data_IF_119113134533
#
_entry.id   IF_119113134533
#
_cell.length_a   1.000
_cell.length_b   1.000
_cell.length_c   1.000
_cell.angle_alpha   90.00
_cell.angle_beta   90.00
_cell.angle_gamma   90.00
#
_symmetry.space_group_name_H-M   'P 1'
#
loop_
_entity.id
_entity.type
_entity.pdbx_description
1 polymer ?
#
# COMPACT_ATOMS: atom_id res chain seq x y z
N UNK A 1 5.20 16.67 -8.20
CA UNK A 1 5.00 16.12 -9.12
C UNK A 1 4.04 14.93 -8.56
N UNK A 2 2.91 14.96 -9.44
CA UNK A 2 1.76 13.51 -8.86
C UNK A 2 2.29 12.64 -9.07
N UNK A 3 1.67 11.94 -8.48
CA UNK A 3 1.74 10.34 -7.91
C UNK A 3 0.54 9.62 -8.59
N UNK A 4 0.37 8.74 -9.22
CA UNK A 4 -0.27 7.66 -10.02
C UNK A 4 -0.54 6.20 -8.72
N UNK A 5 -1.82 5.63 -8.56
CA UNK A 5 -1.78 4.50 -8.24
C UNK A 5 -2.75 3.85 -8.75
N UNK A 6 -2.50 2.75 -9.02
CA UNK A 6 -3.05 1.48 -9.95
C UNK A 6 -3.59 0.49 -9.31
N UNK A 7 -4.54 0.29 -8.81
CA UNK A 7 -5.34 -0.65 -8.45
C UNK A 7 -5.81 -1.18 -9.93
N UNK A 8 -6.03 -2.99 -9.70
CA UNK A 8 -6.13 -3.34 -11.57
C UNK A 8 -6.80 -5.52 -10.55
N UNK A 9 -7.37 -5.16 -11.75
CA UNK A 9 -8.42 -6.96 -11.46
C UNK A 9 -6.88 -7.78 -12.60
N UNK A 10 -7.32 -8.87 -12.03
CA UNK A 10 -6.09 -9.47 -12.60
C UNK A 10 -5.98 -9.90 -14.63
N UNK A 11 -4.94 -9.77 -15.18
CA UNK A 11 -5.66 -9.64 -16.44
C UNK A 11 -6.56 -8.33 -17.36
N UNK A 12 -6.45 -7.42 -16.32
CA UNK A 12 -7.26 -6.26 -17.19
C UNK A 12 -6.64 -5.33 -18.17
N UNK A 13 -5.17 -5.72 -18.38
CA UNK A 13 -4.79 -4.86 -18.67
C UNK A 13 -3.55 -3.69 -17.98
N UNK A 14 -4.29 -3.77 -16.87
CA UNK A 14 -3.71 -2.68 -15.76
C UNK A 14 -2.39 -2.29 -15.63
N UNK A 15 -0.98 -3.35 -15.67
CA UNK A 15 0.39 -3.56 -15.48
C UNK A 15 0.68 -2.66 -16.70
N UNK A 16 0.14 -3.27 -18.20
CA UNK A 16 0.64 -2.56 -19.22
C UNK A 16 0.45 -1.36 -19.02
N UNK A 17 -0.81 -0.74 -19.00
CA UNK A 17 -1.22 0.11 -19.14
C UNK A 17 -0.31 1.40 -17.71
N UNK A 18 0.01 1.18 -16.78
CA UNK A 18 0.92 1.35 -15.54
C UNK A 18 2.32 2.02 -16.17
N UNK A 19 2.57 0.59 -16.59
CA UNK A 19 3.78 0.86 -17.40
C UNK A 19 3.86 1.48 -18.62
N UNK A 20 3.23 2.04 -19.19
CA UNK A 20 3.00 2.74 -20.14
C UNK A 20 3.23 4.24 -19.94
N UNK A 21 2.39 4.46 -19.13
CA UNK A 21 2.07 5.75 -18.49
C UNK A 21 3.75 6.60 -17.35
N UNK A 22 4.25 5.15 -16.98
CA UNK A 22 5.18 5.13 -16.14
C UNK A 22 6.43 5.60 -17.28
N UNK A 23 6.46 5.53 -18.27
CA UNK A 23 7.34 5.89 -19.93
C UNK A 23 7.28 6.98 -19.96
N UNK A 24 6.11 7.15 -20.49
CA UNK A 24 5.74 8.14 -20.98
C UNK A 24 5.91 9.73 -20.50
N UNK A 25 5.86 9.88 -18.80
CA UNK A 25 6.47 10.10 -17.89
C UNK A 25 7.26 10.89 -17.59
N UNK A 26 8.26 9.41 -17.60
CA UNK A 26 9.27 9.36 -17.11
C UNK A 26 9.44 9.13 -15.86
N UNK A 27 7.88 8.43 -14.93
CA UNK A 27 8.09 8.27 -13.40
C UNK A 27 8.49 6.82 -13.02
N UNK A 28 8.76 6.66 -12.13
CA UNK A 28 9.52 4.83 -11.06
C UNK A 28 8.34 4.61 -10.63
N UNK A 29 8.44 3.28 -11.89
CA UNK A 29 7.76 2.49 -10.97
C UNK A 29 8.05 1.53 -10.13
N UNK A 30 6.52 1.82 -8.92
CA UNK A 30 6.81 0.89 -7.74
C UNK A 30 5.88 -0.08 -7.60
N UNK A 31 6.60 -1.34 -8.29
CA UNK A 31 5.48 -2.84 -8.27
C UNK A 31 5.55 -3.67 -7.03
N UNK A 32 5.04 -5.14 -7.27
CA UNK A 32 5.42 -5.46 -5.81
C UNK A 32 6.83 -5.74 -5.99
N UNK A 33 7.79 -6.38 -6.81
CA UNK A 33 8.98 -7.20 -6.58
C UNK A 33 9.52 -5.55 -6.28
N UNK A 34 9.61 -4.42 -6.54
CA UNK A 34 10.25 -3.16 -5.63
C UNK A 34 10.09 -3.01 -4.22
N UNK A 35 8.82 -3.20 -4.08
CA UNK A 35 8.53 -2.72 -1.97
C UNK A 35 8.91 -3.79 -1.77
N UNK A 36 8.92 -5.34 -2.05
CA UNK A 36 9.62 -6.55 -1.51
C UNK A 36 11.04 -6.64 -1.54
N UNK A 37 11.65 -6.09 -2.58
CA UNK A 37 13.16 -6.13 -2.25
C UNK A 37 13.61 -4.94 -1.40
N UNK A 38 12.98 -3.81 -0.90
CA UNK A 38 12.89 -2.51 -0.28
C UNK A 38 12.94 -3.55 1.53
N UNK A 39 11.53 -4.35 1.38
CA UNK A 39 11.46 -4.79 2.89
C UNK A 39 12.14 -5.89 3.43
N UNK A 40 13.22 -6.44 2.41
CA UNK A 40 14.14 -7.20 2.45
C UNK A 40 15.74 -6.38 3.33
N UNK A 41 15.98 -5.15 2.85
CA UNK A 41 16.69 -4.40 3.07
C UNK A 41 16.82 -3.94 4.52
N UNK A 42 15.58 -4.22 5.45
CA UNK A 42 14.95 -3.87 6.35
C UNK A 42 15.33 -4.96 7.30
N UNK A 43 15.44 -6.48 6.44
CA UNK A 43 15.44 -7.40 7.25
C UNK A 43 15.54 -8.64 6.97
N UNK A 44 15.88 -9.50 6.80
CA UNK A 44 15.41 -11.04 6.25
C UNK A 44 14.56 -11.84 6.74
N UNK A 45 14.14 -12.03 7.80
CA UNK A 45 13.00 -12.37 8.42
C UNK A 45 11.57 -11.63 7.85
N UNK A 46 11.64 -10.51 7.26
CA UNK A 46 10.66 -10.15 6.02
C UNK A 46 10.42 -11.01 5.08
N UNK A 47 11.63 -11.31 4.56
CA UNK A 47 11.39 -12.39 3.35
C UNK A 47 10.86 -13.69 3.34
N UNK A 48 10.23 -14.13 4.83
CA UNK A 48 9.29 -15.23 4.83
C UNK A 48 7.29 -14.51 4.43
N UNK A 49 7.47 -13.73 4.98
CA UNK A 49 6.16 -12.72 4.65
C UNK A 49 6.22 -12.43 3.33
N UNK A 50 6.98 -12.42 2.76
CA UNK A 50 6.99 -11.56 1.03
C UNK A 50 6.55 -13.09 0.34
N UNK A 51 7.08 -14.10 1.09
CA UNK A 51 7.00 -14.86 -0.14
C UNK A 51 5.15 -15.70 0.29
N UNK A 52 5.02 -16.01 1.56
CA UNK A 52 3.65 -16.47 1.72
C UNK A 52 2.66 -15.63 1.45
N UNK A 53 2.95 -14.14 1.27
CA UNK A 53 1.97 -12.93 0.63
C UNK A 53 1.63 -13.11 -0.78
N UNK A 54 2.96 -13.71 -1.28
CA UNK A 54 3.00 -13.58 -2.64
C UNK A 54 1.90 -15.46 -3.02
N UNK A 55 1.73 -16.37 -2.41
CA UNK A 55 0.68 -17.51 -3.08
C UNK A 55 -0.44 -17.62 -1.81
N UNK A 56 -0.83 -16.76 -1.30
CA UNK A 56 -2.03 -16.71 -0.45
C UNK A 56 -2.66 -15.42 0.41
N UNK A 57 -3.73 -15.28 0.27
CA UNK A 57 -4.05 -14.25 1.50
C UNK A 57 -4.12 -14.71 2.71
N UNK A 58 -3.72 -13.91 3.63
CA UNK A 58 -3.55 -14.13 5.14
C UNK A 58 -4.91 -14.83 5.96
N UNK A 59 -4.77 -15.61 6.51
CA UNK A 59 -6.34 -15.90 7.65
C UNK A 59 -6.05 -15.21 8.28
N UNK A 60 -7.61 -15.50 9.15
CA UNK A 60 -8.04 -14.52 10.28
C UNK A 60 -7.33 -14.11 11.41
N UNK A 61 -6.65 -15.61 11.59
CA UNK A 61 -5.56 -15.50 12.50
C UNK A 61 -3.90 -15.07 12.11
N UNK A 62 -3.62 -14.96 11.56
CA UNK A 62 -2.45 -14.31 10.68
C UNK A 62 -2.43 -12.99 10.64
N UNK A 63 -4.04 -12.65 10.76
CA UNK A 63 -4.45 -11.30 10.79
C UNK A 63 -3.64 -10.32 11.66
N UNK A 64 -3.62 -11.02 12.84
CA UNK A 64 -3.59 -10.70 14.45
C UNK A 64 -1.90 -11.09 14.76
N UNK A 65 -1.06 -11.85 13.55
CA UNK A 65 0.01 -12.02 13.85
C UNK A 65 0.68 -10.82 13.78
N UNK A 66 2.02 -10.57 14.88
CA UNK A 66 2.30 -9.31 14.60
C UNK A 66 3.45 -9.22 13.78
N UNK A 67 4.26 -10.24 13.29
CA UNK A 67 4.99 -10.30 12.25
C UNK A 67 4.45 -9.85 10.89
N UNK A 68 3.21 -10.47 10.90
CA UNK A 68 2.13 -9.96 9.72
C UNK A 68 1.95 -8.21 9.84
N UNK A 69 1.63 -7.78 10.78
CA UNK A 69 1.26 -6.04 11.31
C UNK A 69 2.72 -5.37 10.95
N UNK A 70 4.40 -5.96 11.06
CA UNK A 70 5.51 -5.51 11.26
C UNK A 70 5.62 -5.15 9.76
N UNK A 71 5.48 -6.30 9.19
CA UNK A 71 5.42 -6.56 7.46
C UNK A 71 4.51 -5.42 6.88
N UNK A 72 3.35 -5.11 7.45
CA UNK A 72 2.23 -4.22 6.87
C UNK A 72 2.90 -2.90 6.88
N UNK A 73 3.46 -2.38 8.58
CA UNK A 73 3.40 -1.34 8.50
C UNK A 73 5.10 -0.89 7.95
N UNK A 74 5.94 -2.00 7.40
CA UNK A 74 7.02 -1.68 6.31
C UNK A 74 6.55 -1.84 4.74
N UNK A 75 5.64 -1.59 4.36
CA UNK A 75 5.15 -1.98 3.71
C UNK A 75 4.60 -0.36 3.38
N UNK A 76 3.72 -0.18 4.08
CA UNK A 76 3.16 1.11 4.23
C UNK A 76 4.54 2.26 4.10
N UNK A 77 4.96 2.03 5.15
CA UNK A 77 6.61 3.08 5.31
C UNK A 77 6.73 3.37 3.68
N UNK A 78 7.35 2.39 3.48
CA UNK A 78 8.13 2.23 2.13
C UNK A 78 6.85 2.93 0.70
N UNK A 79 5.65 2.55 0.96
CA UNK A 79 5.02 3.41 -0.29
C UNK A 79 4.64 4.87 -0.04
N UNK A 80 4.91 4.89 1.30
CA UNK A 80 4.49 6.17 1.23
C UNK A 80 6.24 7.32 1.14
N UNK A 81 7.17 6.75 1.40
CA UNK A 81 8.54 7.09 1.32
C UNK A 81 8.12 7.00 -0.32
N UNK A 82 8.11 6.31 -1.49
CA UNK A 82 8.15 6.48 -2.60
C UNK A 82 7.30 7.52 -3.08
N UNK A 83 5.88 7.66 -2.62
CA UNK A 83 4.76 8.93 -2.52
C UNK A 83 5.33 10.25 -2.38
N UNK A 84 6.31 10.52 -1.69
CA UNK A 84 7.12 11.59 -0.89
C UNK A 84 8.38 11.94 -2.17
N UNK A 85 8.66 11.18 -2.53
CA UNK A 85 9.53 11.68 -4.06
C UNK A 85 9.03 12.07 -5.10
N UNK A 86 7.94 12.03 -5.19
CA UNK A 86 6.98 12.12 -6.31
C UNK A 86 7.49 11.42 -7.96
N UNK A 87 6.63 11.98 -9.03
CA UNK A 87 6.85 11.15 -10.20
C UNK A 87 6.71 9.67 -10.43
N UNK A 88 6.05 8.88 -9.32
CA UNK A 88 5.75 7.38 -9.22
C UNK A 88 4.75 6.84 -9.40
N UNK A 89 4.56 5.57 -9.88
CA UNK A 89 3.63 4.88 -10.34
C UNK A 89 3.51 4.21 -9.28
N UNK A 90 2.66 3.50 -8.62
CA UNK A 90 2.85 2.97 -7.33
C UNK A 90 1.70 1.69 -8.20
N UNK A 91 1.80 0.42 -7.97
CA UNK A 91 0.75 -0.85 -8.48
C UNK A 91 0.51 -1.07 -7.62
N UNK A 92 -1.02 -0.90 -6.97
CA UNK A 92 -1.36 -1.97 -6.12
C UNK A 92 -1.08 -1.71 -4.50
N UNK A 93 -1.04 -2.84 -3.78
CA UNK A 93 -0.60 -3.28 -2.33
C UNK A 93 -1.56 -1.96 -1.76
N UNK A 94 -2.46 -1.34 -2.31
CA UNK A 94 -3.34 -0.63 -1.12
C UNK A 94 -3.14 0.63 -1.40
N UNK A 95 -2.27 1.09 -2.37
CA UNK A 95 -1.48 2.70 -2.27
C UNK A 95 -2.87 3.59 -2.68
N UNK A 96 -3.83 3.11 -3.49
CA UNK A 96 -5.29 4.09 -3.54
C UNK A 96 -5.80 4.14 -1.92
N UNK A 97 -5.96 3.37 -0.97
CA UNK A 97 -5.96 3.89 0.19
C UNK A 97 -5.31 4.42 0.92
N UNK A 98 -4.02 3.84 0.92
CA UNK A 98 -2.87 5.03 1.28
C UNK A 98 -2.69 6.32 1.19
N UNK A 99 -3.10 6.63 0.22
CA UNK A 99 -3.08 8.31 -0.42
C UNK A 99 -4.83 8.60 -0.55
N UNK A 100 -5.38 8.29 0.32
CA UNK A 100 -6.59 8.72 0.37
C UNK A 100 -6.34 10.31 0.64
N UNK A 101 -7.43 11.27 0.46
CA UNK A 101 -7.69 12.85 0.67
C UNK A 101 -5.80 13.47 0.13
N UNK A 102 -5.18 12.68 -0.28
CA UNK A 102 -3.71 13.69 -1.13
C UNK A 102 -4.17 14.15 -2.36
N UNK A 103 -4.16 15.34 -2.50
CA UNK A 103 -5.04 16.08 -3.52
C UNK A 103 -3.99 15.81 -5.00
N UNK A 104 -2.43 15.89 -4.67
CA UNK A 104 -1.76 15.26 -6.01
C UNK A 104 -1.40 13.94 -6.49
N UNK A 105 -2.05 12.84 -5.69
CA UNK A 105 -2.36 11.44 -5.82
C UNK A 105 -3.25 11.34 -6.50
N UNK A 106 -3.38 10.73 -8.07
CA UNK A 106 -4.35 10.05 -8.96
C UNK A 106 -4.95 8.67 -8.70
N UNK A 107 -5.65 8.59 -8.27
CA UNK A 107 -5.87 6.73 -7.73
C UNK A 107 -7.17 5.92 -8.55
N UNK A 108 -6.44 5.15 -9.47
CA UNK A 108 -7.13 4.37 -10.70
C UNK A 108 -7.50 3.10 -10.07
N UNK A 109 -8.82 2.74 -10.94
CA UNK A 109 -9.11 1.23 -10.78
C UNK A 109 -9.20 0.79 -12.43
N UNK A 110 -8.51 -0.16 -13.06
CA UNK A 110 -8.42 -0.84 -13.58
C UNK A 110 -9.35 -2.00 -13.91
N UNK A 111 -10.61 -2.24 -14.28
CA UNK A 111 -11.35 -3.52 -14.82
C UNK A 111 -11.43 -3.96 -16.31
N UNK A 112 -12.03 -5.18 -16.33
CA UNK A 112 -12.31 -5.21 -17.75
C UNK A 112 -13.22 -6.65 -17.39
N UNK A 113 -13.82 -6.91 -18.82
CA UNK A 113 -15.16 -8.47 -18.39
C UNK A 113 -14.06 -10.15 -17.96
N UNK A 114 -14.79 -10.76 -17.57
CA UNK A 114 -13.84 -11.76 -17.34
C UNK A 114 -13.82 -12.84 -18.56
N UNK A 115 -14.37 -12.40 -19.66
CA UNK A 115 -13.90 -13.22 -20.99
C UNK A 115 -12.47 -12.54 -21.57
N UNK A 116 -12.38 -11.15 -21.44
CA UNK A 116 -11.33 -10.33 -22.10
C UNK A 116 -10.44 -10.74 -21.27
N UNK A 117 -10.46 -10.92 -19.54
CA UNK A 117 -9.41 -11.42 -19.02
C UNK A 117 -8.81 -12.66 -19.23
N UNK A 118 -10.01 -13.81 -19.26
CA UNK A 118 -9.06 -14.92 -19.94
C UNK A 118 -8.45 -15.07 -21.40
N UNK A 119 -8.93 -14.79 -22.37
CA UNK A 119 -8.13 -14.56 -23.39
C UNK A 119 -6.43 -14.10 -23.02
N UNK A 120 -6.51 -12.88 -22.31
CA UNK A 120 -5.41 -12.60 -22.18
C UNK A 120 -4.52 -13.28 -20.95
N UNK A 121 -5.08 -13.92 -20.16
CA UNK A 121 -3.90 -14.77 -19.38
C UNK A 121 -3.68 -16.22 -19.84
N UNK A 122 -4.53 -16.77 -21.24
CA UNK A 122 -4.90 -17.40 -21.82
C UNK A 122 -3.16 -17.70 -22.70
N UNK A 123 -3.49 -15.90 -23.24
CA UNK A 123 -1.97 -15.55 -23.79
C UNK A 123 -0.49 -15.60 -23.30
N UNK A 124 -0.87 -14.47 -22.52
CA UNK A 124 0.35 -14.36 -21.58
C UNK A 124 1.07 -15.49 -20.85
N UNK A 125 0.43 -16.35 -20.05
CA UNK A 125 0.51 -17.63 -19.39
C UNK A 125 0.39 -18.94 -20.55
N UNK A 126 0.33 -19.19 -21.32
CA UNK A 126 0.19 -20.30 -22.02
C UNK A 126 -0.20 -21.09 -21.56
N UNK A 127 -1.55 -21.20 -21.14
CA UNK A 127 -2.50 -21.48 -20.38
C UNK A 127 -3.68 -22.48 -21.06
N UNK A 128 -4.75 -23.19 -21.11
CA UNK A 128 -6.09 -23.27 -20.80
C UNK A 128 -7.32 -22.34 -20.48
N UNK A 129 -8.25 -22.37 -21.13
CA UNK A 129 -9.41 -21.20 -20.36
C UNK A 129 -9.82 -21.46 -18.82
N UNK A 130 -9.89 -22.94 -18.64
CA UNK A 130 -10.17 -23.31 -17.18
C UNK A 130 -9.29 -22.85 -16.07
N UNK A 131 -8.32 -23.19 -16.70
CA UNK A 131 -6.94 -22.52 -15.85
C UNK A 131 -6.71 -20.82 -15.98
N UNK A 132 -6.95 -20.41 -16.62
CA UNK A 132 -6.76 -18.79 -16.62
C UNK A 132 -8.05 -18.49 -15.82
N UNK A 133 -9.08 -19.00 -16.07
CA UNK A 133 -10.49 -18.68 -15.02
C UNK A 133 -10.24 -18.82 -13.64
N UNK A 134 -9.49 -19.88 -13.17
CA UNK A 134 -9.08 -20.25 -12.15
C UNK A 134 -7.79 -18.97 -11.39
N UNK A 135 -6.70 -18.95 -12.42
CA UNK A 135 -5.95 -18.32 -11.81
C UNK A 135 -6.17 -16.61 -11.83
N UNK A 136 -7.46 -16.23 -12.52
CA UNK A 136 -8.03 -14.84 -12.17
C UNK A 136 -9.01 -14.67 -10.87
N UNK A 137 -9.87 -16.28 -10.73
CA UNK A 137 -10.98 -16.16 -9.79
C UNK A 137 -9.37 -16.30 -8.08
N UNK A 138 -8.91 -16.89 -8.37
CA UNK A 138 -7.73 -17.14 -7.25
C UNK A 138 -6.63 -15.40 -6.71
N UNK A 139 -6.31 -15.18 -7.84
CA UNK A 139 -5.96 -14.11 -7.80
C UNK A 139 -6.39 -12.76 -7.24
N UNK A 140 -7.72 -13.12 -8.06
CA UNK A 140 -8.74 -11.59 -7.49
C UNK A 140 -8.93 -11.75 -6.00
N UNK A 141 -9.24 -13.22 -5.82
CA UNK A 141 -9.61 -12.93 -3.98
C UNK A 141 -8.45 -13.11 -3.05
N UNK A 142 -7.08 -13.37 -3.40
CA UNK A 142 -6.06 -13.03 -2.94
C UNK A 142 -5.99 -11.67 -2.77
N UNK A 143 -5.97 -10.51 -3.68
CA UNK A 143 -6.04 -9.25 -3.70
C UNK A 143 -6.92 -8.93 -2.48
N UNK A 144 -8.12 -9.22 -3.36
CA UNK A 144 -9.61 -8.81 -1.97
C UNK A 144 -9.16 -9.01 -0.85
N UNK A 145 -8.76 -10.31 -0.37
CA UNK A 145 -8.20 -10.73 1.15
C UNK A 145 -7.83 -9.69 1.92
N UNK A 146 -6.31 -9.80 0.64
CA UNK A 146 -5.43 -8.48 1.35
C UNK A 146 -5.65 -7.21 1.21
N UNK A 147 -6.56 -6.55 0.83
CA UNK A 147 -6.93 -5.18 0.95
C UNK A 147 -7.75 -5.69 1.89
N UNK A 148 -8.64 -6.51 2.41
CA UNK A 148 -9.61 -6.68 3.25
C UNK A 148 -8.92 -6.69 4.64
N UNK A 149 -7.81 -7.18 4.86
CA UNK A 149 -6.82 -7.47 6.14
C UNK A 149 -6.25 -6.17 6.42
N UNK A 150 -5.92 -5.29 5.59
CA UNK A 150 -4.85 -4.68 5.86
C UNK A 150 -5.94 -3.19 6.47
N UNK A 151 -7.14 -3.22 5.42
CA UNK A 151 -7.40 -1.47 5.58
C UNK A 151 -8.96 -1.75 5.81
N UNK A 152 -9.43 -3.33 6.09
CA UNK A 152 -10.72 -3.25 6.59
C UNK A 152 -11.41 -3.07 5.74
N UNK A 153 -11.52 -3.05 4.26
CA UNK A 153 -12.19 -1.55 3.41
C UNK A 153 -12.65 -2.53 2.26
N UNK A 154 -13.80 -2.83 1.88
CA UNK A 154 -13.42 -3.29 0.05
C UNK A 154 -12.65 -2.85 -0.93
N UNK A 155 -12.44 -3.86 -1.74
CA UNK A 155 -11.05 -3.91 -2.68
C UNK A 155 -11.96 -2.96 -3.68
N UNK A 156 -12.85 -3.17 -4.51
CA UNK A 156 -13.52 -2.21 -5.36
C UNK A 156 -14.30 -1.21 -4.76
N UNK A 157 -14.42 -0.56 -3.47
CA UNK A 157 -15.45 0.60 -3.10
C UNK A 157 -14.84 1.72 -3.75
N UNK A 158 -15.82 2.42 -4.63
CA UNK A 158 -15.98 3.30 -5.53
C UNK A 158 -14.87 4.83 -4.45
N UNK A 159 -15.36 4.86 -3.61
CA UNK A 159 -14.67 6.02 -2.75
C UNK A 159 -13.05 5.84 -2.55
N UNK A 160 -12.51 4.87 -3.04
CA UNK A 160 -11.27 4.51 -2.56
C UNK A 160 -10.73 5.26 -4.07
N UNK A 161 -11.01 5.59 -5.04
CA UNK A 161 -10.62 5.35 -6.70
C UNK A 161 -10.97 7.19 -7.43
N UNK A 162 -10.16 7.73 -7.53
CA UNK A 162 -10.23 9.44 -8.51
C UNK A 162 -11.27 8.94 -9.83
N UNK A 163 -10.74 7.53 -10.59
CA UNK A 163 -11.19 7.15 -12.05
C UNK A 163 -11.01 5.95 -12.10
N UNK A 164 -12.42 5.17 -12.37
CA UNK A 164 -12.64 3.71 -12.93
C UNK A 164 -12.43 3.41 -14.23
N UNK A 165 -11.24 2.81 -15.13
CA UNK A 165 -11.49 2.45 -16.33
C UNK A 165 -11.97 1.14 -16.88
N UNK A 166 -12.95 0.38 -17.96
CA UNK A 166 -12.65 -0.65 -17.97
C UNK A 166 -12.25 -0.46 -19.36
N UNK A 167 -11.35 -1.68 -19.83
CA UNK A 167 -10.74 -1.86 -20.77
C UNK A 167 -11.45 -2.48 -21.76
N UNK A 168 -12.48 -2.77 -21.83
CA UNK A 168 -13.76 -3.46 -22.85
C UNK A 168 -13.90 -2.08 -23.28
N UNK A 169 -14.32 -0.83 -22.69
CA UNK A 169 -15.02 0.07 -23.05
C UNK A 169 -14.08 1.41 -23.44
N UNK A 170 -12.89 1.49 -23.10
CA UNK A 170 -11.98 2.27 -23.48
C UNK A 170 -10.70 1.72 -23.69
N UNK A 171 -9.98 2.05 -25.32
CA UNK A 171 -8.77 1.35 -25.31
C UNK A 171 -7.26 1.81 -24.72
N UNK A 172 -6.40 1.18 -24.21
CA UNK A 172 -5.71 1.50 -23.54
C UNK A 172 -5.19 2.80 -24.32
N UNK A 173 -4.61 2.85 -25.22
CA UNK A 173 -3.72 3.77 -25.49
C UNK A 173 -5.18 5.43 -25.20
N UNK A 174 -6.20 5.25 -25.43
CA UNK A 174 -7.11 6.40 -24.46
C UNK A 174 -6.61 6.37 -23.28
N UNK A 175 -6.83 4.98 -22.53
CA UNK A 175 -6.43 5.28 -20.86
C UNK A 175 -5.33 5.90 -20.42
N UNK A 176 -4.58 5.99 -21.54
CA UNK A 176 -2.69 6.52 -21.48
C UNK A 176 -2.61 7.65 -21.41
N UNK A 177 -3.41 7.99 -22.26
CA UNK A 177 -3.43 9.55 -22.69
C UNK A 177 -4.37 10.14 -21.52
N UNK A 178 -5.36 9.75 -21.51
CA UNK A 178 -6.50 10.56 -20.01
C UNK A 178 -5.98 10.37 -18.80
N UNK A 179 -5.10 9.52 -18.25
CA UNK A 179 -4.00 9.49 -17.16
C UNK A 179 -2.85 9.89 -17.23
N UNK A 180 -2.28 10.43 -18.78
CA UNK A 180 -1.12 11.33 -18.63
C UNK A 180 -1.89 12.84 -17.79
N UNK A 181 -2.72 12.91 -19.31
CA UNK A 181 -3.63 14.42 -18.66
C UNK A 181 -3.72 14.81 -17.15
N UNK A 182 -4.41 14.31 -16.61
CA UNK A 182 -5.05 14.16 -15.21
C UNK A 182 -3.50 14.08 -14.27
N UNK A 183 -2.61 13.57 -14.76
CA UNK A 183 -1.03 13.51 -13.63
C UNK A 183 -0.93 14.72 -13.95
N UNK A 184 -0.56 15.74 -15.12
CA UNK A 184 -0.32 16.64 -15.12
C UNK A 184 -0.84 17.75 -15.07
N UNK A 185 -2.54 17.53 -15.15
CA UNK A 185 -3.53 18.55 -14.70
C UNK A 185 -3.19 18.50 -12.46
N UNK A 186 -2.53 17.23 -11.97
CA UNK A 186 -2.73 17.57 -10.34
C UNK A 186 -1.06 17.73 -10.21
N UNK A 187 -0.50 17.97 -10.92
CA UNK A 187 0.54 18.65 -10.51
C UNK A 187 0.57 19.85 -9.83
N UNK A 188 -0.27 20.67 -10.19
CA UNK A 188 -1.08 22.19 -9.46
C UNK A 188 -1.34 21.89 -7.77
N UNK A 189 -1.34 20.90 -7.33
CA UNK A 189 -1.72 20.20 -6.27
C UNK A 189 -0.63 20.28 -5.13
N UNK A 190 0.42 19.95 -6.22
CA UNK A 190 2.05 19.71 -5.30
C UNK A 190 2.42 20.86 -5.05
N UNK A 191 1.73 21.76 -4.16
CA UNK A 191 2.53 22.04 -2.71
C UNK A 191 2.85 21.68 -1.46
N UNK A 192 3.71 22.95 -0.49
CA UNK A 192 4.21 22.32 0.07
C UNK A 192 3.03 21.90 1.37
N UNK A 193 2.35 22.30 1.29
CA UNK A 193 0.97 21.94 2.29
C UNK A 193 0.84 20.31 2.24
N UNK A 194 0.82 20.11 0.86
CA UNK A 194 0.10 19.04 0.46
C UNK A 194 1.30 17.94 0.81
N UNK A 195 2.29 18.11 0.14
CA UNK A 195 3.87 17.57 0.83
C UNK A 195 4.22 17.08 2.14
N UNK A 196 3.61 18.22 2.88
CA UNK A 196 3.95 18.38 4.64
C UNK A 196 2.81 16.85 4.98
N UNK A 197 1.80 16.72 4.13
CA UNK A 197 1.07 15.60 4.93
C UNK A 197 1.28 14.49 4.31
N UNK A 198 1.77 14.27 3.40
CA UNK A 198 2.55 12.92 3.16
C UNK A 198 4.06 13.08 3.48
N UNK A 199 4.43 13.42 4.05
CA UNK A 199 5.80 13.46 5.16
C UNK A 199 5.38 13.36 6.13
N UNK A 200 4.11 13.89 7.12
CA UNK A 200 3.79 13.61 8.29
C UNK A 200 3.38 12.21 8.55
N UNK A 201 2.16 11.82 7.36
CA UNK A 201 2.12 10.28 7.52
C UNK A 201 3.16 9.15 6.89
N UNK A 202 3.92 9.54 6.11
CA UNK A 202 5.32 8.77 5.73
C UNK A 202 5.69 8.84 7.42
N UNK A 203 6.10 9.58 7.99
CA UNK A 203 6.83 9.43 9.54
C UNK A 203 5.98 8.96 10.15
N UNK A 204 4.99 9.30 10.95
CA UNK A 204 4.05 8.06 11.17
C UNK A 204 4.19 6.62 10.92
N UNK A 205 4.17 6.35 9.51
CA UNK A 205 4.26 4.78 9.25
C UNK A 205 5.70 4.65 9.52
N UNK A 206 6.94 4.96 9.34
CA UNK A 206 7.84 4.92 9.71
C UNK A 206 7.78 4.52 10.90
N UNK A 207 7.44 5.67 12.09
CA UNK A 207 7.79 5.22 13.64
C UNK A 207 6.86 4.16 13.95
N UNK A 208 5.55 3.57 13.04
CA UNK A 208 4.89 2.23 13.07
C UNK A 208 5.83 0.96 13.09
N UNK A 209 6.17 1.49 11.84
CA UNK A 209 7.33 -0.04 11.43
C UNK A 209 7.97 -0.02 12.30
N UNK A 210 9.09 0.96 12.66
CA UNK A 210 10.13 0.68 13.67
C UNK A 210 9.91 0.21 15.07
N UNK A 211 8.91 0.75 15.03
CA UNK A 211 8.64 -0.33 16.56
C UNK A 211 7.87 -1.47 16.43
N UNK A 212 6.99 -1.72 15.60
CA UNK A 212 6.52 -3.28 15.53
C UNK A 212 7.45 -4.02 14.36
N UNK A 213 8.49 -3.59 13.86
CA UNK A 213 9.68 -4.41 13.81
C UNK A 213 10.95 -4.92 14.69
N UNK A 214 11.02 -4.02 15.89
CA UNK A 214 11.92 -4.17 16.86
C UNK A 214 11.45 -5.65 18.07
N UNK A 215 12.20 -6.59 17.58
CA UNK A 215 12.23 -7.78 18.46
C UNK A 215 11.97 -7.57 20.01
N UNK A 216 12.77 -6.37 20.64
CA UNK A 216 12.56 -6.25 22.14
C UNK A 216 10.77 -6.11 22.18
N UNK A 217 10.35 -4.79 21.32
CA UNK A 217 8.71 -4.52 21.54
C UNK A 217 7.79 -5.30 20.98
N UNK A 218 7.53 -6.56 21.59
CA UNK A 218 6.18 -7.09 21.13
C UNK A 218 4.89 -6.88 21.62
N UNK A 219 4.28 -5.73 21.45
CA UNK A 219 3.33 -5.81 21.92
C UNK A 219 2.25 -5.22 20.30
N UNK A 220 0.82 -6.49 20.65
CA UNK A 220 -0.11 -7.21 19.65
C UNK A 220 -0.97 -5.94 19.55
N UNK A 221 -1.04 -5.02 20.46
CA UNK A 221 -2.09 -3.82 20.46
C UNK A 221 -1.30 -2.57 20.42
N UNK A 222 -0.55 -2.64 19.70
CA UNK A 222 0.29 -1.69 19.72
C UNK A 222 -0.57 -0.67 18.11
N UNK A 223 -0.83 0.66 18.14
CA UNK A 223 -0.75 1.35 16.84
C UNK A 223 -0.30 2.84 17.13
N UNK A 224 -0.39 3.37 16.00
CA UNK A 224 0.57 4.68 15.38
C UNK A 224 -0.20 5.65 14.59
N UNK A 225 -0.90 6.69 15.41
CA UNK A 225 -1.77 7.21 14.43
C UNK A 225 -1.26 8.91 14.53
N UNK A 226 -1.56 9.54 13.95
CA UNK A 226 -1.89 11.16 13.73
C UNK A 226 -3.23 11.98 14.01
N UNK A 227 -2.63 12.47 15.13
CA UNK A 227 -3.83 13.76 15.77
C UNK A 227 -3.25 14.67 15.49
N UNK A 228 -4.05 15.49 14.08
CA UNK A 228 -3.39 16.95 14.22
C UNK A 228 -1.92 16.75 14.14
N UNK A 229 -0.87 17.58 14.46
CA UNK A 229 0.59 17.57 14.30
C UNK A 229 0.73 16.60 15.46
N UNK A 230 -0.10 15.56 16.19
CA UNK A 230 0.72 14.92 17.15
C UNK A 230 0.66 13.74 16.86
N UNK A 231 1.91 12.72 16.54
CA UNK A 231 1.77 11.21 16.56
C UNK A 231 1.41 10.43 18.21
N UNK A 232 0.06 9.79 17.74
CA UNK A 232 -0.65 9.07 19.10
C UNK A 232 -0.09 7.48 19.20
N UNK A 233 0.33 7.07 20.16
CA UNK A 233 1.11 6.08 20.23
C UNK A 233 -0.28 4.97 21.16
N UNK A 234 -0.99 4.23 20.82
CA UNK A 234 -1.75 3.52 21.40
C UNK A 234 -1.36 1.86 21.43
N UNK A 235 -1.97 1.34 22.94
CA UNK A 235 -1.87 0.01 22.96
C UNK A 235 -1.76 -0.20 24.79
N UNK A 236 -1.65 -1.63 24.43
CA UNK A 236 -1.53 -2.29 26.25
C UNK A 236 -0.64 -2.76 26.48
N UNK A 237 0.00 -2.77 27.12
CA UNK A 237 1.37 -3.10 28.07
C UNK A 237 1.01 -3.79 29.39
N UNK A 238 1.99 -4.72 29.35
CA UNK A 238 1.92 -5.59 30.95
C UNK A 238 2.62 -4.60 32.17
N UNK A 239 3.77 -4.55 31.94
CA UNK A 239 4.30 -3.14 33.25
C UNK A 239 5.34 -2.37 32.48
N UNK A 240 5.46 -1.26 33.68
CA UNK A 240 6.61 -0.42 33.45
C UNK A 240 7.22 -0.58 32.58
N UNK A 241 8.50 -1.48 32.64
CA UNK A 241 9.50 -1.60 31.60
C UNK A 241 9.25 -1.84 30.35
N UNK A 242 7.85 -2.52 30.01
CA UNK A 242 7.56 -2.57 28.50
C UNK A 242 7.26 -1.09 27.90
N UNK A 243 6.41 -0.33 28.66
CA UNK A 243 6.09 0.63 28.94
C UNK A 243 7.36 2.09 28.70
N UNK A 244 8.64 1.67 29.01
CA UNK A 244 9.71 2.47 29.28
C UNK A 244 10.42 2.01 28.04
N UNK A 245 10.38 1.09 27.74
CA UNK A 245 11.39 0.56 26.02
C UNK A 245 10.48 1.24 25.49
N UNK A 246 9.53 1.38 25.36
CA UNK A 246 7.88 1.60 23.75
C UNK A 246 8.51 3.25 23.52
N UNK A 247 8.14 4.05 24.79
CA UNK A 247 8.00 5.37 24.79
C UNK A 247 10.00 5.87 24.44
N UNK A 248 11.23 5.03 25.21
CA UNK A 248 12.25 5.40 24.69
C UNK A 248 12.53 4.92 23.06
N UNK A 249 12.04 3.89 22.43
CA UNK A 249 12.36 3.45 21.39
C UNK A 249 11.38 4.51 20.15
N UNK A 250 10.23 5.05 20.83
CA UNK A 250 9.47 5.85 20.27
C UNK A 250 10.11 7.44 19.77
N UNK A 251 10.49 7.80 21.23
CA UNK A 251 11.28 9.25 21.24
C UNK A 251 12.79 9.26 20.02
N UNK A 252 13.01 7.79 20.20
CA UNK A 252 14.12 7.83 19.46
C UNK A 252 14.09 7.97 18.06
N UNK A 253 12.84 7.18 17.12
CA UNK A 253 12.48 7.24 16.06
C UNK A 253 11.81 8.29 15.62
N UNK A 254 10.97 9.05 16.38
CA UNK A 254 10.31 10.36 16.44
C UNK A 254 10.56 11.76 16.14
N UNK A 255 12.35 11.53 16.58
CA UNK A 255 12.84 12.90 17.08
C UNK A 255 12.50 14.03 17.75
N UNK A 256 11.88 15.34 16.52
CA UNK A 256 11.47 15.79 17.30
C UNK A 256 10.12 16.42 17.07
N UNK A 257 9.17 14.98 16.57
CA UNK A 257 8.37 14.90 16.47
C UNK A 257 6.83 15.28 18.07
N UNK A 258 5.94 15.75 17.97
CA UNK A 258 5.13 15.50 19.55
C UNK A 258 4.77 14.41 19.10
N UNK A 259 5.28 13.86 20.56
CA UNK A 259 4.62 12.47 20.41
C UNK A 259 3.17 12.70 22.15
N UNK A 260 2.45 11.90 21.84
CA UNK A 260 1.21 11.64 23.19
C UNK A 260 1.55 9.68 23.26
N UNK A 261 1.06 9.53 24.26
CA UNK A 261 1.27 7.61 25.16
C UNK A 261 -0.16 8.05 25.56
N UNK A 262 -1.32 6.96 24.75
CA UNK A 262 -2.50 6.73 24.99
C UNK A 262 -2.19 5.29 25.58
N UNK A 263 -1.48 4.91 26.26
CA UNK A 263 -0.81 3.66 26.72
C UNK A 263 -1.81 2.92 28.03
N UNK A 264 -2.05 1.58 28.23
CA UNK A 264 -2.91 1.53 29.28
C UNK A 264 -2.07 0.50 29.77
N UNK A 265 -2.02 0.04 31.29
CA UNK A 265 -1.70 -1.65 31.82
C UNK A 265 -2.92 -2.54 31.64
N UNK A 266 -2.13 -3.96 31.04
CA UNK A 266 -3.17 -4.89 31.59
C UNK A 266 -3.46 -5.36 32.59
N UNK A 267 -4.69 -4.92 33.59
CA UNK A 267 -5.39 -5.54 34.51
C UNK A 267 -5.33 -6.79 34.72
#
# INVERSE_FOLDING_TARGET
MAVLTISREFGSGGREIGHAVARSLSYEIVDKERILNDTRKAGTEWEQWSKELDERSPSVWERYDWSFRGFVALIQSIMLDYALRDRVVLMGRGGNFLLVDIPYALRVRIKAPIQQRIDRIMKRETVDMDTAKWLIEKTDRERSGFIRSIYGMDWDDPACFDLVFDTEKSKPDEIIENLVAGLTERDRYCNEGCRNTVRLRREVARIKAGLLINPDLFLPTLDVELEGDTVVLKGVVHNPKERDRLTGEARRLAGNLRLRYDIRYRG
#
